data_IF_137936294095
#
_entry.id   IF_137936294095
#
_cell.length_a   1.000
_cell.length_b   1.000
_cell.length_c   1.000
_cell.angle_alpha   90.00
_cell.angle_beta   90.00
_cell.angle_gamma   90.00
#
_symmetry.space_group_name_H-M   'P 1'
#
loop_
_entity.id
_entity.type
_entity.pdbx_description
1 polymer ?
#
# COMPACT_ATOMS: atom_id res chain seq x y z
N UNK A 1 -3.39 -23.46 -13.50
CA UNK A 1 -3.43 -22.65 -12.32
C UNK A 1 -1.69 -21.61 -12.87
N UNK A 2 -2.72 -20.38 -13.94
CA UNK A 2 -1.71 -19.69 -14.00
C UNK A 2 -0.74 -19.19 -13.34
N UNK A 3 0.41 -19.34 -12.85
CA UNK A 3 1.59 -18.60 -12.69
C UNK A 3 1.85 -17.24 -13.09
N UNK A 4 1.52 -16.36 -12.89
CA UNK A 4 2.29 -15.20 -12.66
C UNK A 4 2.61 -13.89 -13.88
N UNK A 5 1.56 -13.59 -14.24
CA UNK A 5 1.52 -12.14 -14.52
C UNK A 5 1.93 -11.39 -12.99
N UNK A 6 2.88 -10.65 -13.69
CA UNK A 6 3.15 -9.37 -12.93
C UNK A 6 1.83 -8.14 -13.04
N UNK A 7 1.72 -8.21 -11.89
CA UNK A 7 0.19 -7.61 -11.41
C UNK A 7 0.71 -6.11 -11.66
N UNK A 8 0.16 -5.50 -12.41
CA UNK A 8 1.02 -4.07 -12.76
C UNK A 8 -0.27 -3.13 -12.12
N UNK A 9 -0.17 -2.58 -11.34
CA UNK A 9 -0.77 -1.89 -10.64
C UNK A 9 -0.94 -0.46 -11.25
N UNK A 10 -1.80 0.00 -11.64
CA UNK A 10 -1.94 1.62 -11.76
C UNK A 10 -1.84 2.45 -10.66
N UNK A 11 -1.35 3.97 -10.91
CA UNK A 11 -1.27 4.98 -10.20
C UNK A 11 -2.89 5.24 -9.27
N UNK A 12 -4.04 5.17 -10.33
CA UNK A 12 -5.18 5.38 -9.92
C UNK A 12 -5.78 4.50 -9.20
N UNK A 13 -5.18 3.16 -9.17
CA UNK A 13 -5.49 1.86 -8.34
C UNK A 13 -4.88 1.77 -6.83
N UNK A 14 -3.49 2.20 -7.39
CA UNK A 14 -3.25 2.47 -5.84
C UNK A 14 -3.20 3.22 -4.98
N UNK A 15 -4.04 4.75 -5.53
CA UNK A 15 -4.98 5.74 -5.12
C UNK A 15 -5.83 5.83 -4.24
N UNK A 16 -6.51 4.74 -5.29
CA UNK A 16 -8.45 4.54 -4.71
C UNK A 16 -7.80 3.25 -3.44
N UNK A 17 -7.13 2.59 -3.21
CA UNK A 17 -6.65 1.73 -2.17
C UNK A 17 -5.98 2.88 -0.92
N UNK A 18 -5.00 3.36 -1.37
CA UNK A 18 -4.68 4.48 0.05
C UNK A 18 -6.33 5.22 0.77
N UNK A 19 -6.97 6.03 -0.22
CA UNK A 19 -7.79 7.18 0.26
C UNK A 19 -9.11 6.00 0.86
N UNK A 20 -9.05 4.90 0.95
CA UNK A 20 -10.17 3.48 0.86
C UNK A 20 -9.65 3.12 2.41
N UNK A 21 -8.38 2.53 2.59
CA UNK A 21 -8.26 2.23 3.71
C UNK A 21 -8.45 2.88 5.31
N UNK A 22 -9.11 2.16 5.42
CA UNK A 22 -10.11 1.96 7.39
C UNK A 22 -11.24 2.83 6.91
N UNK A 23 -11.67 2.73 5.53
CA UNK A 23 -13.47 2.90 5.46
C UNK A 23 -13.92 1.82 4.52
N UNK A 24 -13.35 1.23 3.80
CA UNK A 24 -13.43 0.06 3.04
C UNK A 24 -12.81 -1.10 3.07
N UNK A 25 -13.11 -2.79 3.44
CA UNK A 25 -11.99 -4.03 3.46
C UNK A 25 -11.88 -4.29 1.96
N UNK A 26 -10.81 -5.82 2.33
CA UNK A 26 -10.87 -5.67 0.92
C UNK A 26 -11.01 -6.22 -0.02
N UNK A 27 -12.41 -6.96 0.52
CA UNK A 27 -13.35 -7.56 -0.79
C UNK A 27 -13.90 -6.22 -1.33
N UNK A 28 -14.66 -5.62 -0.61
CA UNK A 28 -15.03 -4.05 -1.37
C UNK A 28 -14.35 -3.80 -2.45
N UNK A 29 -13.14 -3.47 -1.87
CA UNK A 29 -11.98 -3.09 -2.82
C UNK A 29 -11.69 -3.66 -4.15
N UNK A 30 -11.69 -5.16 -3.96
CA UNK A 30 -11.07 -5.96 -5.13
C UNK A 30 -12.15 -5.97 -5.87
N UNK A 31 -13.72 -5.96 -5.11
CA UNK A 31 -14.67 -5.94 -6.08
C UNK A 31 -14.83 -4.30 -7.38
N UNK A 32 -14.72 -3.35 -6.56
CA UNK A 32 -14.67 -2.29 -7.23
C UNK A 32 -13.25 -1.64 -8.23
N UNK A 33 -12.02 -2.42 -7.74
CA UNK A 33 -11.13 -2.54 -8.80
C UNK A 33 -11.20 -3.88 -9.68
N UNK A 34 -12.22 -4.34 -9.94
CA UNK A 34 -12.36 -6.07 -10.53
C UNK A 34 -10.90 -6.68 -10.28
N UNK A 35 -10.33 -7.01 -9.27
CA UNK A 35 -9.49 -7.60 -8.99
C UNK A 35 -9.56 -8.69 -8.19
N UNK A 36 -8.66 -9.67 -7.79
CA UNK A 36 -8.85 -10.91 -7.19
C UNK A 36 -8.60 -10.28 -5.44
N UNK A 37 -9.02 -10.45 -4.35
CA UNK A 37 -9.46 -9.98 -3.00
C UNK A 37 -7.47 -10.78 -2.47
N UNK A 38 -7.12 -11.64 -3.09
CA UNK A 38 -5.88 -11.42 -2.55
C UNK A 38 -4.54 -10.83 -2.93
N UNK A 39 -5.10 -10.24 -4.28
CA UNK A 39 -4.00 -9.45 -5.11
C UNK A 39 -4.30 -7.92 -4.07
N UNK A 40 -5.21 -7.42 -4.02
CA UNK A 40 -5.78 -6.70 -2.66
C UNK A 40 -5.04 -6.35 -1.71
N UNK A 41 -5.38 -7.49 -0.98
CA UNK A 41 -4.64 -7.72 0.38
C UNK A 41 -3.40 -7.61 0.44
N UNK A 42 -2.48 -8.66 -0.77
CA UNK A 42 -1.19 -7.79 -0.41
C UNK A 42 -0.62 -6.58 -1.05
N UNK A 43 -1.28 -5.98 -1.73
CA UNK A 43 -1.18 -4.78 -2.36
C UNK A 43 -1.80 -3.55 -1.10
N UNK A 44 -2.23 -3.66 -0.19
CA UNK A 44 -2.86 -2.92 0.94
C UNK A 44 -1.20 -3.18 1.50
N UNK A 45 -1.09 -4.75 2.44
CA UNK A 45 0.54 -4.51 2.96
C UNK A 45 1.20 -4.09 2.57
N UNK A 46 1.98 -4.00 1.40
CA UNK A 46 2.74 -3.82 0.92
C UNK A 46 2.86 -2.16 0.74
N UNK A 47 1.61 -1.15 0.94
CA UNK A 47 1.54 0.10 1.13
C UNK A 47 1.72 0.39 2.35
N UNK A 48 1.20 -0.40 3.60
CA UNK A 48 1.28 -0.24 4.83
C UNK A 48 2.97 -0.38 5.28
N UNK A 49 3.35 -1.14 4.60
CA UNK A 49 4.91 -1.67 5.01
C UNK A 49 5.37 -0.62 4.76
N UNK A 50 5.53 -0.30 3.53
CA UNK A 50 6.13 1.27 3.01
C UNK A 50 6.21 2.60 3.77
N UNK A 51 4.60 3.01 3.95
CA UNK A 51 4.57 4.42 4.62
C UNK A 51 4.87 4.28 6.03
N UNK A 52 4.89 2.72 6.61
CA UNK A 52 5.28 2.66 7.75
C UNK A 52 7.14 2.59 7.75
N UNK A 53 8.25 2.65 7.00
CA UNK A 53 9.45 2.59 6.63
C UNK A 53 9.37 4.13 6.62
N UNK A 54 8.56 4.82 5.85
CA UNK A 54 8.69 6.15 5.37
C UNK A 54 8.73 7.51 6.11
N UNK A 55 7.82 6.61 7.25
CA UNK A 55 8.08 7.29 8.53
C UNK A 55 8.61 7.48 9.46
N UNK A 56 9.79 5.89 9.71
CA UNK A 56 10.47 5.72 10.21
C UNK A 56 11.99 6.25 9.96
N UNK A 57 12.08 6.93 9.03
CA UNK A 57 13.22 6.97 7.99
C UNK A 57 13.17 8.49 8.04
N UNK A 58 12.41 9.50 8.67
CA UNK A 58 11.84 10.67 8.59
C UNK A 58 12.54 11.13 10.06
N UNK A 59 11.94 9.98 11.18
CA UNK A 59 12.35 10.06 12.00
C UNK A 59 13.95 9.91 12.60
N UNK A 60 14.07 9.33 12.11
CA UNK A 60 16.46 9.20 11.73
C UNK A 60 17.09 10.23 11.45
N UNK A 61 16.40 11.10 10.47
CA UNK A 61 17.18 11.70 9.88
C UNK A 61 16.80 13.27 10.79
N UNK A 62 15.90 13.28 11.55
CA UNK A 62 15.57 14.10 12.45
C UNK A 62 16.49 14.45 13.93
N UNK A 63 17.03 13.05 14.09
CA UNK A 63 17.80 13.20 15.23
C UNK A 63 19.32 13.44 14.71
N UNK A 64 19.84 12.72 13.51
CA UNK A 64 21.33 13.15 13.67
C UNK A 64 21.54 14.59 13.18
N UNK A 65 20.37 15.34 13.12
CA UNK A 65 20.27 16.93 13.04
C UNK A 65 20.29 17.86 14.07
N UNK A 66 20.68 17.30 15.04
CA UNK A 66 21.23 18.52 16.43
C UNK A 66 22.62 18.32 16.92
N UNK A 67 23.25 18.87 16.74
CA UNK A 67 24.65 19.40 17.76
C UNK A 67 24.31 20.95 17.75
N UNK A 68 24.08 21.09 18.93
CA UNK A 68 24.43 22.13 19.26
C UNK A 68 25.65 22.20 20.33
#
# INVERSE_FOLDING_TARGET
MDMGEIVKWTKAEVNHIKVSLGRCDAQQLANELGRAKENVERKIREIEIKERLARLSTFVKKENGSSD
#
